data_IF_003800888585
#
_entry.id   IF_003800888585
#
_cell.length_a   1.000
_cell.length_b   1.000
_cell.length_c   1.000
_cell.angle_alpha   90.00
_cell.angle_beta   90.00
_cell.angle_gamma   90.00
#
_symmetry.space_group_name_H-M   'P 1'
#
loop_
_entity.id
_entity.type
_entity.pdbx_description
1 polymer ?
#
# COMPACT_ATOMS: atom_id res chain seq x y z
N UNK A 1 1.92 -0.17 -12.42
CA UNK A 1 1.94 -0.80 -11.26
C UNK A 1 2.81 -0.08 -10.33
N UNK A 2 2.25 0.38 -9.40
CA UNK A 2 3.05 0.59 -8.16
C UNK A 2 3.47 -0.10 -6.81
N UNK A 3 4.28 0.51 -6.30
CA UNK A 3 4.86 -0.54 -5.21
C UNK A 3 4.82 0.59 -3.94
N UNK A 4 3.83 0.34 -2.74
CA UNK A 4 3.75 1.00 -1.64
C UNK A 4 4.43 0.98 -0.40
N UNK A 5 5.35 0.85 0.43
CA UNK A 5 6.11 0.25 1.50
C UNK A 5 5.80 1.56 2.65
N UNK A 6 5.98 1.11 3.65
CA UNK A 6 5.72 1.17 4.52
C UNK A 6 4.20 1.41 5.10
N UNK A 7 3.28 0.78 5.07
CA UNK A 7 2.24 0.77 5.61
C UNK A 7 2.29 -0.08 6.72
N UNK A 8 1.86 0.77 7.91
CA UNK A 8 1.63 0.37 9.14
C UNK A 8 0.24 -0.16 9.82
N UNK A 9 0.05 -1.14 10.29
CA UNK A 9 -1.49 -1.76 10.65
C UNK A 9 -0.88 -2.35 12.06
N UNK A 10 -1.73 -1.82 13.11
CA UNK A 10 -1.68 -2.57 14.61
C UNK A 10 -2.04 -4.33 14.38
N UNK A 11 -1.26 -5.26 14.77
CA UNK A 11 -1.14 -6.34 14.96
C UNK A 11 -2.80 -7.09 15.28
N UNK A 12 -3.55 -6.63 16.21
CA UNK A 12 -4.94 -6.32 16.92
C UNK A 12 -5.56 -6.37 15.61
N UNK A 13 -5.42 -5.67 14.93
CA UNK A 13 -6.44 -5.40 14.10
C UNK A 13 -6.49 -6.11 12.23
N UNK A 14 -5.55 -7.23 12.83
CA UNK A 14 -5.44 -8.37 11.57
C UNK A 14 -5.67 -9.88 12.28
N UNK A 15 -7.14 -9.96 12.48
CA UNK A 15 -7.27 -11.07 13.18
C UNK A 15 -7.32 -12.51 12.09
N UNK A 16 -7.37 -12.37 11.06
CA UNK A 16 -7.80 -13.22 10.12
C UNK A 16 -7.38 -13.26 8.63
N UNK A 17 -7.09 -13.89 8.21
CA UNK A 17 -7.07 -13.47 6.41
C UNK A 17 -7.43 -12.75 5.68
N UNK A 18 -8.60 -13.18 5.97
CA UNK A 18 -10.10 -12.15 5.16
C UNK A 18 -10.19 -10.72 5.82
N UNK A 19 -9.80 -10.43 6.91
CA UNK A 19 -9.74 -8.95 7.37
C UNK A 19 -8.77 -8.69 7.48
N UNK A 20 -7.59 -9.12 7.32
CA UNK A 20 -6.09 -8.64 6.90
C UNK A 20 -6.22 -8.09 5.62
N UNK A 21 -6.78 -8.48 4.70
CA UNK A 21 -6.89 -7.96 3.18
C UNK A 21 -7.64 -6.91 2.72
N UNK A 22 -8.90 -7.04 4.16
CA UNK A 22 -9.83 -5.93 3.69
C UNK A 22 -9.27 -4.56 4.85
N UNK A 23 -8.46 -4.76 5.62
CA UNK A 23 -7.91 -3.67 6.36
C UNK A 23 -6.70 -3.40 5.52
N UNK A 24 -6.27 -3.69 4.83
CA UNK A 24 -5.22 -3.71 4.40
C UNK A 24 -5.44 -2.78 2.88
N UNK A 25 -6.65 -3.23 2.51
CA UNK A 25 -7.19 -2.29 1.63
C UNK A 25 -7.39 -0.37 1.56
N UNK A 26 -8.32 -0.67 2.77
CA UNK A 26 -8.40 0.55 3.52
C UNK A 26 -7.61 1.67 4.08
N UNK A 27 -6.30 0.81 4.27
CA UNK A 27 -5.01 1.76 4.70
C UNK A 27 -4.47 2.36 3.20
N UNK A 28 -4.69 1.18 2.40
CA UNK A 28 -3.87 1.43 1.14
C UNK A 28 -4.49 2.65 0.07
N UNK A 29 -5.90 2.42 0.24
CA UNK A 29 -6.54 3.62 -0.70
C UNK A 29 -6.49 4.93 0.06
N UNK A 30 -6.46 5.51 1.69
CA UNK A 30 -6.12 6.01 2.23
C UNK A 30 -4.90 6.90 2.06
N UNK A 31 -3.78 5.70 1.98
CA UNK A 31 -2.33 6.30 1.51
C UNK A 31 -2.37 6.70 0.32
N UNK A 32 -3.58 6.28 -0.63
CA UNK A 32 -3.01 6.56 -1.99
C UNK A 32 -3.98 8.09 -2.08
N UNK A 33 -4.69 8.36 -1.79
CA UNK A 33 -5.73 9.12 -1.65
C UNK A 33 -6.52 9.02 -3.11
N UNK A 34 -7.25 7.26 -3.11
CA UNK A 34 -7.88 7.18 -4.02
C UNK A 34 -9.46 6.21 -3.60
N UNK A 35 -10.39 6.16 -4.27
CA UNK A 35 -11.42 5.60 -4.29
C UNK A 35 -11.29 4.16 -4.07
N UNK A 36 -12.14 3.00 -4.16
CA UNK A 36 -12.47 1.91 -3.93
C UNK A 36 -12.04 1.21 -5.49
N UNK A 37 -13.02 2.35 -6.17
CA UNK A 37 -13.08 2.29 -8.53
C UNK A 37 -11.76 2.41 -8.65
N UNK A 38 -10.79 2.61 -7.98
CA UNK A 38 -9.93 3.53 -8.83
C UNK A 38 -8.90 2.39 -8.64
N UNK A 39 -8.72 1.23 -7.53
CA UNK A 39 -8.04 0.61 -7.40
C UNK A 39 -8.67 -0.94 -8.08
N UNK A 40 -7.69 -1.38 -8.98
CA UNK A 40 -8.07 -2.14 -9.77
C UNK A 40 -7.52 -3.82 -9.41
N UNK A 41 -6.82 -3.61 -8.66
CA UNK A 41 -5.95 -5.11 -7.71
C UNK A 41 -4.66 -4.47 -6.55
N UNK A 42 -4.31 -4.79 -5.55
CA UNK A 42 -3.15 -5.24 -5.00
C UNK A 42 -3.06 -6.76 -4.40
N UNK A 43 -1.33 -6.72 -4.30
CA UNK A 43 -0.63 -7.82 -3.63
C UNK A 43 0.36 -7.33 -2.91
N UNK A 44 0.27 -8.01 -1.67
CA UNK A 44 1.03 -8.20 -0.62
C UNK A 44 2.48 -8.57 -0.97
N UNK A 45 3.45 -7.92 -1.23
CA UNK A 45 4.66 -8.14 -2.05
C UNK A 45 5.99 -8.19 -0.44
N UNK A 46 5.67 -7.76 0.74
CA UNK A 46 6.62 -8.21 1.84
C UNK A 46 5.65 -7.51 2.90
N UNK A 47 5.51 -8.55 4.16
CA UNK A 47 5.69 -8.30 5.54
C UNK A 47 5.87 -8.24 6.09
N UNK A 48 6.52 -7.50 7.57
CA UNK A 48 7.62 -7.30 8.45
C UNK A 48 6.72 -7.06 9.75
N UNK A 49 7.53 -6.86 10.83
CA UNK A 49 6.97 -7.35 11.88
C UNK A 49 7.87 -5.39 12.59
N UNK A 50 7.61 -4.70 12.74
CA UNK A 50 7.88 -3.36 13.67
C UNK A 50 7.37 -3.53 15.26
N UNK A 51 8.58 -3.62 16.11
CA UNK A 51 8.33 -4.47 17.45
C UNK A 51 9.11 -3.48 18.87
N UNK A 52 9.84 -2.30 17.99
CA UNK A 52 10.30 -1.25 18.88
C UNK A 52 9.85 -1.05 20.23
N UNK A 53 8.50 -0.91 20.08
CA UNK A 53 7.89 -0.52 21.11
C UNK A 53 7.19 -1.43 21.82
N UNK A 54 7.67 -2.11 22.99
CA UNK A 54 6.40 -3.31 23.33
C UNK A 54 5.21 -3.19 23.19
N UNK A 55 4.77 -2.11 23.55
CA UNK A 55 3.43 -2.12 23.62
C UNK A 55 2.65 -1.95 22.40
N UNK A 56 3.33 -1.47 21.72
CA UNK A 56 2.45 -0.83 20.04
C UNK A 56 3.57 -2.32 19.14
N UNK A 57 3.05 -2.67 18.85
CA UNK A 57 3.77 -4.30 17.66
C UNK A 57 2.80 -3.51 16.35
N UNK A 58 3.50 -3.40 15.45
CA UNK A 58 3.19 -3.09 14.17
C UNK A 58 3.61 -4.46 13.00
N UNK A 59 2.45 -4.30 12.05
CA UNK A 59 3.00 -5.14 11.34
C UNK A 59 3.64 -4.20 10.06
N UNK A 60 4.44 -4.31 9.30
CA UNK A 60 4.56 -2.95 8.30
C UNK A 60 4.39 -4.11 6.78
N UNK A 61 3.70 -3.36 6.05
CA UNK A 61 3.22 -4.05 4.58
C UNK A 61 4.37 -3.10 3.41
N UNK A 62 4.45 -3.84 2.47
CA UNK A 62 4.79 -3.11 0.90
C UNK A 62 3.98 -4.14 0.30
N UNK A 63 3.14 -3.12 -0.38
CA UNK A 63 2.03 -3.38 -1.77
C UNK A 63 2.27 -3.23 -3.17
N UNK A 64 1.94 -3.91 -3.80
CA UNK A 64 2.16 -3.88 -5.45
C UNK A 64 0.80 -3.78 -5.70
N UNK A 65 -0.02 -3.24 -6.32
CA UNK A 65 -0.86 -2.32 -7.11
C UNK A 65 -1.36 -1.88 -7.90
N UNK A 66 -2.30 -2.36 -8.36
CA UNK A 66 -2.38 -1.84 -10.00
C UNK A 66 -3.48 -0.41 -9.78
N UNK A 67 -3.49 0.54 -10.41
CA UNK A 67 -4.58 1.98 -10.28
C UNK A 67 -5.01 2.52 -11.79
N UNK A 68 -5.93 3.32 -11.50
CA UNK A 68 -6.59 3.91 -12.77
C UNK A 68 -5.78 4.90 -13.51
N UNK A 69 -5.98 5.73 -12.49
CA UNK A 69 -4.99 7.26 -12.48
C UNK A 69 -3.90 7.26 -12.45
N UNK A 70 -2.46 6.19 -12.70
CA UNK A 70 -1.42 5.99 -12.24
C UNK A 70 -1.11 7.27 -11.84
N UNK A 71 -0.75 8.06 -12.76
CA UNK A 71 0.32 9.10 -13.20
C UNK A 71 -0.54 10.07 -11.81
N UNK A 72 -1.94 10.30 -12.10
CA UNK A 72 -2.50 11.35 -10.86
C UNK A 72 -1.79 10.58 -9.20
N UNK A 73 -1.82 9.63 -9.22
CA UNK A 73 -1.69 9.13 -8.12
C UNK A 73 0.17 9.22 -7.15
N UNK A 74 0.69 9.17 -8.11
CA UNK A 74 2.34 9.74 -8.37
C UNK A 74 2.17 11.41 -7.62
N UNK A 75 1.91 12.08 -8.66
CA UNK A 75 2.18 13.13 -8.39
C UNK A 75 1.70 13.49 -7.49
N UNK A 76 0.18 13.07 -6.80
CA UNK A 76 0.09 13.30 -5.23
C UNK A 76 1.26 13.04 -4.37
N UNK A 77 1.56 11.72 -4.67
CA UNK A 77 2.65 11.46 -3.22
C UNK A 77 3.92 12.48 -3.55
N UNK A 78 3.88 12.60 -4.25
CA UNK A 78 5.73 13.06 -4.99
C UNK A 78 5.26 14.59 -4.28
N UNK A 79 4.12 15.60 -4.93
CA UNK A 79 4.34 17.09 -4.83
C UNK A 79 3.26 17.45 -3.46
N UNK A 80 2.11 16.67 -3.09
CA UNK A 80 1.02 17.20 -1.70
C UNK A 80 1.55 16.24 -0.23
N UNK A 81 1.83 14.95 -0.46
CA UNK A 81 1.96 14.45 0.62
C UNK A 81 3.83 14.15 0.87
N UNK A 82 4.52 14.81 -0.07
CA UNK A 82 5.98 14.50 -0.08
C UNK A 82 6.60 13.05 0.55
N UNK A 83 6.21 12.49 -0.26
CA UNK A 83 6.68 10.74 0.74
C UNK A 83 7.32 9.84 -0.90
N UNK A 84 8.40 10.57 -1.51
CA UNK A 84 8.39 9.82 -2.87
C UNK A 84 9.72 8.51 -2.42
N UNK A 85 9.63 8.47 -1.30
CA UNK A 85 10.70 6.96 -0.42
C UNK A 85 9.37 6.07 -0.44
N UNK A 86 8.23 6.27 -0.17
CA UNK A 86 7.82 5.00 -0.09
C UNK A 86 6.54 4.57 -1.11
N UNK A 87 6.83 5.39 -2.35
CA UNK A 87 6.26 4.99 -3.17
C UNK A 87 6.99 4.91 -4.31
N UNK A 88 7.16 3.62 -5.17
CA UNK A 88 8.37 3.45 -6.61
C UNK A 88 7.31 3.15 -7.48
N UNK A 89 7.37 3.43 -8.61
CA UNK A 89 6.90 3.15 -9.89
C UNK A 89 7.49 1.51 -10.54
N UNK A 90 6.86 0.89 -10.64
CA UNK A 90 7.08 -0.65 -11.16
C UNK A 90 6.79 -0.86 -12.73
N UNK A 91 7.76 -1.08 -13.36
CA UNK A 91 7.40 -1.61 -14.66
C UNK A 91 6.29 -3.07 -14.79
N UNK A 92 5.16 -2.37 -15.88
CA UNK A 92 4.69 -3.75 -16.02
C UNK A 92 5.05 -4.24 -17.44
N UNK A 93 4.70 -5.52 -17.09
CA UNK A 93 4.75 -6.37 -17.98
C UNK A 93 3.89 -6.89 -19.22
N UNK A 94 2.86 -6.15 -19.13
CA UNK A 94 1.21 -6.16 -19.73
C UNK A 94 2.13 -5.48 -20.84
N UNK A 95 2.55 -4.36 -20.54
CA UNK A 95 3.26 -3.22 -21.96
C UNK A 95 3.97 -4.08 -22.99
N UNK A 96 4.37 -5.21 -22.67
CA UNK A 96 5.23 -6.36 -23.63
C UNK A 96 4.21 -6.96 -24.77
N UNK A 97 2.85 -6.51 -24.53
CA UNK A 97 2.25 -7.45 -25.42
C UNK A 97 2.34 -6.88 -27.21
#
# INVERSE_FOLDING_TARGET
MLRITEIKLPVENAPSLTHEMDTIQVALLKRLHITATDLIGFSIFKRGVDARKSNNILYVYSLDCEVKNEATTVIYHLRVKHRPDTLTVLETSVLKI
#
